data_IF_603803253431
#
_entry.id   IF_603803253431
#
_cell.length_a   1.000
_cell.length_b   1.000
_cell.length_c   1.000
_cell.angle_alpha   90.00
_cell.angle_beta   90.00
_cell.angle_gamma   90.00
#
_symmetry.space_group_name_H-M   'P 1'
#
loop_
_entity.id
_entity.type
_entity.pdbx_description
1 polymer ?
#
# COMPACT_ATOMS: atom_id res chain seq x y z
N UNK A 1 -15.99 -7.36 4.10
CA UNK A 1 -16.04 -7.23 4.79
C UNK A 1 -15.45 -4.99 4.87
N UNK A 2 -14.36 -5.16 4.53
CA UNK A 2 -13.58 -3.81 4.09
C UNK A 2 -14.78 -2.68 3.79
N UNK A 3 -15.31 -2.96 2.32
CA UNK A 3 -16.23 -2.26 1.36
C UNK A 3 -17.20 -2.25 2.15
N UNK A 4 -17.66 -3.12 3.06
CA UNK A 4 -18.81 -2.94 3.99
C UNK A 4 -19.08 -2.20 4.88
N UNK A 5 -17.56 -1.61 5.53
CA UNK A 5 -17.46 -0.11 6.52
C UNK A 5 -18.35 1.10 6.24
N UNK A 6 -18.23 1.13 4.65
CA UNK A 6 -18.65 2.64 4.20
C UNK A 6 -20.76 2.01 4.65
N UNK A 7 -21.18 1.10 4.45
CA UNK A 7 -21.96 0.93 5.53
C UNK A 7 -22.91 1.74 6.17
N UNK A 8 -21.54 1.65 7.27
CA UNK A 8 -22.12 2.89 8.49
C UNK A 8 -22.07 4.83 8.12
N UNK A 9 -21.91 5.22 7.40
CA UNK A 9 -21.91 6.42 6.96
C UNK A 9 -23.57 6.30 6.70
N UNK A 10 -24.41 7.64 7.33
CA UNK A 10 -25.82 8.17 7.38
C UNK A 10 -26.16 8.02 6.08
N UNK A 11 -27.70 7.60 6.11
CA UNK A 11 -28.56 7.61 4.47
C UNK A 11 -27.88 7.43 3.14
N UNK A 12 -26.67 7.55 2.90
CA UNK A 12 -26.12 7.23 1.64
C UNK A 12 -25.26 5.69 1.86
N UNK A 13 -24.97 5.14 3.21
CA UNK A 13 -23.61 4.05 3.35
C UNK A 13 -24.22 2.43 2.22
N UNK A 14 -25.58 2.18 2.43
CA UNK A 14 -25.74 1.64 1.70
C UNK A 14 -25.71 1.72 0.24
N UNK A 15 -26.33 2.56 -0.54
CA UNK A 15 -26.33 3.15 -1.90
C UNK A 15 -24.89 3.19 -2.34
N UNK A 16 -23.73 3.44 -1.77
CA UNK A 16 -22.87 3.71 -2.18
C UNK A 16 -21.89 2.70 -1.92
N UNK A 17 -22.18 1.46 -1.01
CA UNK A 17 -21.28 0.19 -1.27
C UNK A 17 -21.80 -0.92 -2.15
N UNK A 18 -23.30 -0.71 -2.75
CA UNK A 18 -23.93 -1.30 -3.57
C UNK A 18 -23.22 -0.74 -4.88
N UNK A 19 -23.19 0.66 -4.98
CA UNK A 19 -22.83 1.21 -6.34
C UNK A 19 -20.94 1.22 -5.97
N UNK A 20 -20.20 0.70 -5.24
CA UNK A 20 -18.96 0.34 -5.04
C UNK A 20 -18.53 -1.35 -5.83
N UNK A 21 -19.92 -1.99 -5.46
CA UNK A 21 -19.86 -3.54 -5.76
C UNK A 21 -20.17 -3.51 -7.06
N UNK A 22 -20.97 -2.84 -7.29
CA UNK A 22 -21.46 -2.72 -9.23
C UNK A 22 -22.76 -4.07 -8.95
N UNK A 23 -23.39 -4.23 -7.98
CA UNK A 23 -24.29 -5.09 -7.45
C UNK A 23 -24.88 -5.16 -5.85
N UNK A 24 -25.49 -6.22 -5.54
CA UNK A 24 -26.12 -6.34 -4.46
C UNK A 24 -25.04 -7.53 -3.21
N UNK A 25 -23.74 -7.74 -3.91
CA UNK A 25 -22.87 -8.58 -3.18
C UNK A 25 -21.76 -8.38 -4.06
N UNK A 26 -20.26 -8.56 -3.21
CA UNK A 26 -18.48 -8.44 -4.28
C UNK A 26 -18.89 -9.87 -5.17
N UNK A 27 -18.85 -9.21 -6.61
CA UNK A 27 -19.05 -10.31 -7.73
C UNK A 27 -18.09 -9.73 -8.84
N UNK A 28 -18.38 -10.17 -9.64
CA UNK A 28 -17.45 -9.80 -11.01
C UNK A 28 -17.42 -8.64 -11.40
N UNK A 29 -18.60 -7.57 -11.39
CA UNK A 29 -18.20 -7.07 -11.90
C UNK A 29 -17.55 -5.42 -10.76
N UNK A 30 -17.04 -6.55 -9.87
CA UNK A 30 -16.52 -5.50 -8.54
C UNK A 30 -15.19 -6.32 -8.95
N UNK A 31 -14.56 -7.32 -9.29
CA UNK A 31 -13.56 -7.74 -9.55
C UNK A 31 -12.70 -6.72 -10.52
N UNK A 32 -13.82 -6.91 -11.79
CA UNK A 32 -13.00 -5.92 -13.02
C UNK A 32 -13.01 -4.70 -13.02
N UNK A 33 -13.54 -3.87 -11.75
CA UNK A 33 -12.99 -2.61 -11.82
C UNK A 33 -11.92 -2.77 -10.47
N UNK A 34 -11.73 -3.42 -9.54
CA UNK A 34 -10.76 -3.50 -8.49
C UNK A 34 -9.73 -3.51 -9.89
N UNK A 35 -9.55 -4.72 -10.63
CA UNK A 35 -8.75 -4.40 -11.04
C UNK A 35 -8.08 -3.25 -11.77
N UNK A 36 -9.12 -2.88 -12.56
CA UNK A 36 -9.25 -1.25 -13.39
C UNK A 36 -8.46 -0.34 -12.52
N UNK A 37 -9.23 -0.04 -11.14
CA UNK A 37 -8.05 1.04 -10.08
C UNK A 37 -6.92 0.25 -9.85
N UNK A 38 -6.84 -0.92 -8.70
CA UNK A 38 -5.19 -1.20 -8.73
C UNK A 38 -4.33 -1.24 -10.11
N UNK A 39 -4.80 -1.07 -11.41
CA UNK A 39 -4.03 -0.73 -12.15
C UNK A 39 -3.37 1.03 -12.35
N UNK A 40 -4.66 1.80 -12.47
CA UNK A 40 -4.56 3.13 -12.66
C UNK A 40 -3.79 3.61 -11.46
N UNK A 41 -4.04 3.35 -9.59
CA UNK A 41 -3.63 3.69 -8.48
C UNK A 41 -2.03 4.08 -8.35
N UNK A 42 -1.03 2.78 -8.81
CA UNK A 42 0.27 2.99 -9.18
C UNK A 42 0.49 4.51 -9.72
N UNK A 43 -0.05 4.82 -10.81
CA UNK A 43 0.27 5.85 -11.46
C UNK A 43 -0.35 7.04 -11.03
N UNK A 44 -1.26 6.96 -9.93
CA UNK A 44 -1.66 8.35 -9.61
C UNK A 44 -0.82 8.66 -8.12
N UNK A 45 -0.64 7.44 -7.37
CA UNK A 45 0.69 7.77 -6.37
C UNK A 45 2.29 8.38 -6.93
N UNK A 46 2.44 7.68 -8.17
CA UNK A 46 3.92 7.98 -8.73
C UNK A 46 3.70 9.63 -9.28
N UNK A 47 2.42 9.80 -9.44
CA UNK A 47 2.17 11.29 -9.67
C UNK A 47 2.08 12.21 -8.53
N UNK A 48 1.60 11.50 -7.38
CA UNK A 48 1.42 12.78 -5.99
C UNK A 48 2.59 12.66 -5.23
N UNK A 49 3.67 11.16 -5.61
CA UNK A 49 5.31 11.23 -5.09
C UNK A 49 6.26 12.57 -5.87
N UNK A 50 6.23 12.81 -7.12
CA UNK A 50 6.24 13.87 -7.93
C UNK A 50 6.30 15.26 -7.25
N UNK A 51 4.89 15.76 -6.98
CA UNK A 51 4.14 16.34 -6.12
C UNK A 51 4.97 16.99 -4.86
N UNK A 52 5.02 15.73 -3.81
CA UNK A 52 5.56 15.51 -2.71
C UNK A 52 7.29 16.00 -2.64
N UNK A 53 8.07 15.27 -3.90
CA UNK A 53 8.94 15.63 -3.85
C UNK A 53 9.58 17.23 -4.03
N UNK A 54 8.81 17.93 -4.72
CA UNK A 54 9.04 19.07 -5.45
C UNK A 54 8.77 20.00 -4.06
N UNK A 55 7.29 19.71 -3.52
CA UNK A 55 7.68 20.35 -2.10
C UNK A 55 8.64 20.49 -1.13
N UNK A 56 9.05 18.64 -1.01
CA UNK A 56 10.67 18.64 -0.49
C UNK A 56 11.67 19.82 -0.86
N UNK A 57 11.69 19.73 -2.26
CA UNK A 57 12.57 20.83 -2.43
C UNK A 57 12.69 22.18 -2.47
N UNK A 58 11.66 22.53 -1.76
CA UNK A 58 11.52 23.85 -1.40
C UNK A 58 12.26 24.21 -0.13
N UNK A 59 12.06 23.14 0.36
CA UNK A 59 12.42 23.64 2.20
C UNK A 59 13.72 22.69 2.28
N UNK A 60 13.96 21.53 1.78
CA UNK A 60 15.41 20.84 1.55
C UNK A 60 14.90 19.90 2.86
N UNK A 61 15.65 18.90 2.93
CA UNK A 61 16.02 17.69 3.89
C UNK A 61 15.76 18.00 5.62
N UNK A 62 14.93 17.64 6.56
CA UNK A 62 15.45 17.62 7.67
C UNK A 62 16.76 17.13 8.20
N UNK A 63 17.07 16.62 9.47
CA UNK A 63 18.25 15.94 9.84
C UNK A 63 18.22 15.81 11.04
N UNK A 64 18.83 15.02 12.13
CA UNK A 64 18.73 14.35 13.44
C UNK A 64 18.27 15.47 14.07
N UNK A 65 18.91 16.51 14.46
CA UNK A 65 18.87 17.73 15.32
C UNK A 65 17.71 18.42 15.07
N UNK A 66 17.39 18.46 13.76
CA UNK A 66 15.98 19.42 14.00
C UNK A 66 16.17 20.54 13.93
N UNK A 67 17.93 20.78 13.96
CA UNK A 67 18.42 22.46 13.79
C UNK A 67 18.22 22.77 11.98
N UNK A 68 18.73 24.01 11.57
CA UNK A 68 18.85 24.81 10.39
C UNK A 68 19.89 24.28 10.17
N UNK A 69 20.73 23.02 9.17
CA UNK A 69 21.63 22.77 8.54
C UNK A 69 22.01 22.92 7.08
N UNK A 70 21.90 24.56 7.04
CA UNK A 70 22.05 25.56 5.40
C UNK A 70 23.52 25.22 5.51
N UNK A 71 24.35 25.79 6.58
CA UNK A 71 25.59 26.28 6.62
C UNK A 71 26.28 24.91 6.58
N UNK A 72 25.84 23.80 6.58
CA UNK A 72 26.74 22.05 6.50
C UNK A 72 25.97 21.29 5.56
N UNK A 73 25.32 21.95 4.08
CA UNK A 73 25.28 21.24 3.17
C UNK A 73 26.07 20.43 2.42
N UNK A 74 26.08 19.31 2.17
CA UNK A 74 27.00 19.03 0.71
C UNK A 74 26.27 18.43 -0.37
N UNK A 75 27.11 18.00 -1.51
CA UNK A 75 26.27 17.45 -2.67
C UNK A 75 25.51 16.27 -2.77
N UNK A 76 24.36 15.89 -3.00
CA UNK A 76 23.63 14.55 -3.11
C UNK A 76 24.84 13.23 -3.89
N UNK A 77 25.31 14.00 -4.97
CA UNK A 77 25.84 13.19 -5.77
C UNK A 77 27.61 13.67 -5.02
N UNK A 78 28.85 12.97 -4.68
CA UNK A 78 28.43 11.42 -4.80
C UNK A 78 28.23 10.54 -3.58
N UNK A 79 27.70 11.36 -2.31
CA UNK A 79 27.36 10.88 -1.09
C UNK A 79 26.33 10.13 -0.78
N UNK A 80 24.79 10.81 -1.24
CA UNK A 80 23.99 10.07 -1.13
C UNK A 80 23.44 9.37 -2.15
N UNK A 81 23.99 9.27 -3.32
CA UNK A 81 23.76 8.86 -4.53
C UNK A 81 24.29 7.02 -4.25
N UNK A 82 25.59 7.35 -3.25
CA UNK A 82 26.41 6.02 -3.13
C UNK A 82 25.85 5.23 -1.53
N UNK A 83 24.71 6.00 -0.60
CA UNK A 83 24.22 5.42 0.24
C UNK A 83 22.70 4.83 0.12
N UNK A 84 22.33 5.53 -0.83
CA UNK A 84 21.14 4.89 -1.91
C UNK A 84 21.00 3.98 -2.23
N UNK A 85 22.15 3.23 -2.94
CA UNK A 85 23.13 2.33 -3.95
C UNK A 85 22.74 0.96 -2.75
N UNK A 86 23.61 1.75 -1.69
CA UNK A 86 23.72 0.52 -0.63
C UNK A 86 22.68 -0.14 -0.36
N UNK A 87 21.76 1.35 0.56
CA UNK A 87 20.46 1.16 0.94
C UNK A 87 19.59 -0.37 -0.30
N UNK A 88 19.72 -0.03 -1.04
CA UNK A 88 18.35 -0.40 -2.76
C UNK A 88 19.08 -2.19 -2.23
N UNK A 89 20.21 -2.13 -2.62
CA UNK A 89 21.14 -3.56 -2.40
C UNK A 89 20.96 -3.90 -1.37
N UNK A 90 20.49 -3.83 -0.18
CA UNK A 90 20.11 -4.42 0.86
C UNK A 90 18.56 -5.30 1.14
N UNK A 91 17.74 -3.88 0.27
CA UNK A 91 16.25 -4.00 -0.14
C UNK A 91 16.16 -5.15 -0.51
N UNK A 92 16.84 -5.64 -2.35
CA UNK A 92 16.85 -6.30 -2.86
C UNK A 92 17.36 -7.78 -1.87
N UNK A 93 18.35 -7.54 -1.30
CA UNK A 93 18.80 -9.32 -1.01
C UNK A 93 17.94 -9.50 0.02
N UNK A 94 17.16 -8.96 0.58
CA UNK A 94 15.78 -8.83 1.81
C UNK A 94 15.06 -9.59 0.91
N UNK A 95 14.30 -8.84 -0.32
CA UNK A 95 13.08 -9.30 -0.87
C UNK A 95 13.52 -10.25 -1.46
N UNK A 96 14.35 -10.72 -1.93
CA UNK A 96 14.88 -12.05 -2.52
C UNK A 96 14.93 -13.36 -1.90
N UNK A 97 15.46 -13.04 -0.41
CA UNK A 97 15.34 -14.01 0.46
C UNK A 97 14.49 -14.50 0.94
N UNK A 98 12.98 -13.19 1.02
CA UNK A 98 11.86 -13.90 1.12
C UNK A 98 11.03 -14.35 -0.31
N UNK A 99 11.51 -14.02 -1.20
CA UNK A 99 10.96 -14.58 -1.95
C UNK A 99 11.50 -16.02 -2.61
N UNK A 100 12.79 -16.06 -2.76
CA UNK A 100 13.33 -17.35 -2.79
C UNK A 100 13.35 -18.75 -1.74
N UNK A 101 13.79 -17.87 -0.69
CA UNK A 101 13.33 -19.60 0.60
C UNK A 101 12.34 -19.66 1.15
N UNK A 102 11.32 -18.16 0.85
CA UNK A 102 10.12 -18.20 2.26
C UNK A 102 9.02 -17.79 1.29
N UNK A 103 8.88 -17.89 -0.06
CA UNK A 103 7.85 -17.03 -0.56
C UNK A 103 6.19 -16.90 0.03
N UNK A 104 5.76 -18.00 0.89
CA UNK A 104 4.24 -17.60 1.60
C UNK A 104 4.66 -17.17 2.97
N UNK A 105 5.57 -16.77 3.53
CA UNK A 105 6.21 -16.39 5.04
C UNK A 105 5.30 -15.11 5.15
N UNK A 106 4.81 -14.63 4.60
CA UNK A 106 3.98 -13.35 4.69
C UNK A 106 2.17 -13.45 3.70
N UNK A 107 2.27 -14.58 3.43
CA UNK A 107 0.79 -14.65 2.77
C UNK A 107 -0.08 -15.98 4.09
N UNK A 108 -1.27 -15.53 3.69
CA UNK A 108 -2.57 -16.59 4.47
C UNK A 108 -2.61 -18.00 3.75
N UNK A 109 -2.34 -19.00 4.32
CA UNK A 109 -2.81 -20.21 3.43
C UNK A 109 -4.26 -19.93 2.65
N UNK A 110 -5.76 -19.41 3.21
CA UNK A 110 -6.70 -19.39 2.92
C UNK A 110 -7.01 -18.85 1.51
N UNK A 111 -5.98 -17.39 1.31
CA UNK A 111 -6.02 -17.35 -0.04
C UNK A 111 -5.44 -18.71 -1.54
N UNK A 112 -5.38 -19.26 -1.10
CA UNK A 112 -4.97 -20.44 -1.76
C UNK A 112 -6.59 -21.23 -2.35
N UNK A 113 -6.85 -21.26 -1.56
CA UNK A 113 -8.30 -21.55 -1.64
C UNK A 113 -9.32 -20.34 -2.77
N UNK A 114 -10.07 -21.36 -3.24
CA UNK A 114 -10.77 -20.10 -4.94
C UNK A 114 -11.87 -19.86 -3.68
N UNK A 115 -12.72 -18.60 -4.20
CA UNK A 115 -13.49 -17.66 -3.54
C UNK A 115 -15.00 -18.44 -3.33
N UNK A 116 -15.58 -18.67 -1.97
CA UNK A 116 -16.46 -19.41 -1.96
C UNK A 116 -17.56 -18.08 -1.46
N UNK A 117 -18.66 -17.34 -1.38
CA UNK A 117 -19.86 -16.51 -1.18
C UNK A 117 -20.26 -17.38 -0.53
N UNK A 118 -20.78 -18.41 -0.10
CA UNK A 118 -21.58 -18.88 0.87
C UNK A 118 -20.83 -19.47 1.94
N UNK A 119 -19.30 -19.51 2.53
CA UNK A 119 -18.16 -19.68 3.53
C UNK A 119 -17.68 -19.07 3.55
N UNK A 120 -17.68 -18.67 4.46
CA UNK A 120 -16.71 -17.95 5.43
C UNK A 120 -15.48 -18.51 6.11
N UNK A 121 -14.49 -18.20 5.95
CA UNK A 121 -13.51 -18.78 6.96
C UNK A 121 -13.74 -18.82 8.10
N UNK A 122 -12.90 -19.33 9.32
CA UNK A 122 -13.15 -19.48 10.16
C UNK A 122 -12.11 -18.20 11.50
N UNK A 123 -11.05 -17.60 10.75
CA UNK A 123 -9.92 -17.02 11.05
C UNK A 123 -9.67 -15.92 10.18
N UNK A 124 -10.27 -15.63 9.77
CA UNK A 124 -10.59 -14.01 8.09
C UNK A 124 -10.17 -12.55 8.36
N UNK A 125 -9.19 -12.29 8.19
CA UNK A 125 -8.12 -11.18 8.45
C UNK A 125 -7.42 -10.58 7.39
N UNK A 126 -7.38 -9.24 7.76
CA UNK A 126 -6.43 -8.49 6.46
C UNK A 126 -5.02 -9.05 6.40
N UNK A 127 -4.32 -8.51 5.35
CA UNK A 127 -2.59 -8.97 5.28
C UNK A 127 -2.40 -7.69 6.11
N UNK A 128 -0.95 -8.82 7.12
CA UNK A 128 0.08 -8.12 8.03
C UNK A 128 0.28 -6.61 8.52
N UNK A 129 0.09 -6.17 7.15
CA UNK A 129 -0.01 -4.48 7.32
C UNK A 129 -0.94 -4.01 7.70
N UNK A 130 -1.96 -4.77 7.70
CA UNK A 130 -3.75 -3.91 8.49
C UNK A 130 -4.03 -3.92 9.59
N UNK A 131 -3.42 -5.36 10.15
CA UNK A 131 -3.44 -5.54 11.55
C UNK A 131 -3.59 -5.01 12.38
N UNK A 132 -2.82 -3.80 13.02
CA UNK A 132 -2.64 -2.82 13.60
C UNK A 132 -3.83 -2.04 13.93
N UNK A 133 -4.43 -1.57 12.39
CA UNK A 133 -6.11 -0.87 12.37
C UNK A 133 -7.27 -1.75 12.54
N UNK A 134 -7.03 -2.95 12.33
CA UNK A 134 -7.72 -4.18 12.34
C UNK A 134 -8.00 -4.70 13.79
N UNK A 135 -7.42 -4.51 14.53
CA UNK A 135 -7.53 -4.63 16.21
C UNK A 135 -8.03 -4.51 16.75
#
# INVERSE_FOLDING_TARGET
CITNMLSAIPYVGISLVQWIWGGFAVDNPTLTRFFSFHFMLPFIISALALVHIVFLHQTGSNNPLGVNSNALKISFHPYFSWKDFLGFGGLIIMLMAVALLSPNLLTDPENFIPANPLVTPTHIKPEWYFLFAYA
#
